data_IF_855737212101
#
_entry.id   IF_855737212101
#
_cell.length_a   1.000
_cell.length_b   1.000
_cell.length_c   1.000
_cell.angle_alpha   90.00
_cell.angle_beta   90.00
_cell.angle_gamma   90.00
#
_symmetry.space_group_name_H-M   'P 1'
#
loop_
_entity.id
_entity.type
_entity.pdbx_description
1 polymer ?
#
# COMPACT_ATOMS: atom_id res chain seq x y z
N UNK A 1 -30.92 20.30 -8.01
CA UNK A 1 -29.93 19.81 -6.86
C UNK A 1 -29.81 19.24 -5.85
N UNK A 2 -29.75 18.24 -5.58
CA UNK A 2 -29.62 17.67 -4.50
C UNK A 2 -28.71 17.98 -2.98
N UNK A 3 -29.34 18.07 -2.00
CA UNK A 3 -28.07 18.53 -1.08
C UNK A 3 -27.11 17.75 -0.79
N UNK A 4 -27.14 16.14 -1.01
CA UNK A 4 -25.52 15.42 -1.11
C UNK A 4 -24.38 16.36 -2.22
N UNK A 5 -25.45 16.81 -3.71
CA UNK A 5 -24.60 17.05 -4.66
C UNK A 5 -23.86 18.54 -4.19
N UNK A 6 -25.02 19.40 -4.00
CA UNK A 6 -24.01 20.82 -3.84
C UNK A 6 -23.01 20.48 -2.41
N UNK A 7 -23.11 19.57 -1.14
CA UNK A 7 -21.98 19.09 -0.37
C UNK A 7 -20.76 18.58 -1.17
N UNK A 8 -20.81 18.13 -1.61
CA UNK A 8 -19.71 17.31 -2.73
C UNK A 8 -19.19 18.58 -3.45
N UNK A 9 -20.03 19.36 -4.45
CA UNK A 9 -19.65 20.82 -4.82
C UNK A 9 -18.83 21.25 -4.04
N UNK A 10 -19.41 21.69 -2.75
CA UNK A 10 -18.81 22.72 -2.07
C UNK A 10 -17.21 22.29 -1.52
N UNK A 11 -17.14 20.78 -1.09
CA UNK A 11 -15.80 20.04 -0.83
C UNK A 11 -15.03 20.44 -1.84
N UNK A 12 -15.73 20.16 -3.31
CA UNK A 12 -14.56 20.26 -4.35
C UNK A 12 -14.05 21.95 -4.99
N UNK A 13 -14.84 22.54 -4.32
CA UNK A 13 -14.34 23.70 -4.27
C UNK A 13 -13.44 24.15 -3.32
N UNK A 14 -13.44 23.94 -2.33
CA UNK A 14 -12.51 24.34 -0.95
C UNK A 14 -10.91 22.84 -1.13
N UNK A 15 -11.03 22.26 -1.86
CA UNK A 15 -10.32 21.18 -2.22
C UNK A 15 -9.82 20.49 -1.27
N UNK A 16 -11.12 20.02 -0.79
CA UNK A 16 -11.56 18.50 0.24
C UNK A 16 -11.69 17.27 -0.17
N UNK A 17 -11.80 16.08 0.15
CA UNK A 17 -12.57 15.35 0.16
C UNK A 17 -13.83 15.38 0.64
N UNK A 18 -14.70 14.44 -0.22
CA UNK A 18 -16.56 15.12 0.44
C UNK A 18 -16.55 13.98 1.16
N UNK A 19 -17.21 14.47 2.49
CA UNK A 19 -17.53 13.37 3.67
C UNK A 19 -18.80 12.21 3.05
N UNK A 20 -19.36 12.21 1.96
CA UNK A 20 -20.33 11.09 1.32
C UNK A 20 -19.33 10.22 0.70
N UNK A 21 -18.28 10.40 0.42
CA UNK A 21 -17.06 9.06 0.28
C UNK A 21 -16.24 8.36 1.40
N UNK A 22 -16.58 8.77 2.65
CA UNK A 22 -15.41 8.55 3.59
C UNK A 22 -15.72 6.88 3.94
N UNK A 23 -17.04 6.50 3.93
CA UNK A 23 -17.17 4.82 4.30
C UNK A 23 -17.00 4.12 3.48
N UNK A 24 -15.76 4.81 2.01
CA UNK A 24 -15.22 4.26 1.11
C UNK A 24 -13.82 4.44 0.66
N UNK A 25 -13.76 5.92 1.46
CA UNK A 25 -12.27 6.35 1.46
C UNK A 25 -11.77 5.77 2.44
N UNK A 26 -10.18 5.63 2.06
CA UNK A 26 -8.95 5.25 3.52
C UNK A 26 -8.82 6.34 4.28
N UNK A 27 -8.69 6.35 5.56
CA UNK A 27 -8.62 7.94 6.57
C UNK A 27 -7.20 8.51 6.22
N UNK A 28 -7.85 10.28 5.63
CA UNK A 28 -6.82 11.02 5.00
C UNK A 28 -6.85 12.07 5.68
N UNK A 29 -5.79 12.90 5.64
CA UNK A 29 -5.84 14.09 5.86
C UNK A 29 -5.38 15.01 4.79
N UNK A 30 -4.95 13.98 3.39
CA UNK A 30 -4.62 14.99 2.43
C UNK A 30 -6.04 16.06 2.05
N UNK A 31 -5.27 16.97 1.02
CA UNK A 31 -6.61 17.85 0.29
C UNK A 31 -6.78 16.88 -0.98
N UNK A 32 -7.99 17.38 -1.15
CA UNK A 32 -8.30 16.09 -2.51
C UNK A 32 -7.50 16.16 -3.69
N UNK A 33 -7.22 17.21 -4.27
CA UNK A 33 -6.02 16.93 -5.52
C UNK A 33 -4.53 15.95 -4.88
N UNK A 34 -3.98 16.58 -3.59
CA UNK A 34 -3.21 15.29 -3.40
C UNK A 34 -3.87 13.72 -2.79
N UNK A 35 -5.10 13.62 -2.55
CA UNK A 35 -5.71 12.20 -2.43
C UNK A 35 -6.54 11.66 -3.65
N UNK A 36 -6.82 12.56 -4.63
CA UNK A 36 -6.98 11.74 -5.86
C UNK A 36 -5.46 11.41 -6.29
N UNK A 37 -4.69 11.99 -6.62
CA UNK A 37 -3.14 11.18 -6.67
C UNK A 37 -3.03 9.97 -5.82
N UNK A 38 -2.99 9.77 -4.77
CA UNK A 38 -2.34 8.83 -3.89
C UNK A 38 -3.76 7.47 -4.17
N UNK A 39 -5.08 7.88 -5.00
CA UNK A 39 -6.26 7.11 -5.04
C UNK A 39 -5.59 6.30 -6.21
N UNK A 40 -4.98 7.30 -7.44
CA UNK A 40 -4.53 6.64 -8.04
C UNK A 40 -3.13 5.52 -8.24
N UNK A 41 -2.22 5.72 -7.33
CA UNK A 41 -1.35 5.33 -6.73
C UNK A 41 -1.92 3.68 -6.48
N UNK A 42 -3.37 3.98 -5.49
CA UNK A 42 -3.64 2.26 -4.60
C UNK A 42 -4.31 1.86 -5.52
N UNK A 43 -4.67 2.29 -6.25
CA UNK A 43 -5.28 1.74 -7.50
C UNK A 43 -4.34 0.93 -8.75
N UNK A 44 -3.38 1.69 -9.41
CA UNK A 44 -2.27 0.77 -10.30
C UNK A 44 -1.74 -0.04 -9.27
N UNK A 45 -1.31 0.36 -8.03
CA UNK A 45 -0.49 -0.88 -7.17
C UNK A 45 -1.56 -2.81 -7.63
N UNK A 46 -3.11 -2.30 -6.84
CA UNK A 46 -3.99 -3.51 -6.97
C UNK A 46 -3.66 -3.96 -8.47
N UNK A 47 -3.85 -2.79 -9.54
CA UNK A 47 -4.10 -3.39 -10.97
C UNK A 47 -2.86 -4.09 -11.13
N UNK A 48 -1.39 -3.69 -10.75
CA UNK A 48 -0.29 -4.36 -11.45
C UNK A 48 -0.30 -5.91 -10.40
N UNK A 49 -0.39 -5.88 -9.10
CA UNK A 49 -0.96 -6.93 -8.36
C UNK A 49 -2.04 -7.95 -9.46
N UNK A 50 -3.07 -7.83 -10.07
CA UNK A 50 -3.73 -8.46 -10.69
C UNK A 50 -2.81 -9.01 -11.90
N UNK A 51 -2.10 -8.14 -13.03
CA UNK A 51 -2.20 -8.06 -13.95
C UNK A 51 -0.53 -9.09 -14.01
N UNK A 52 0.36 -8.83 -12.77
CA UNK A 52 1.63 -9.44 -12.82
C UNK A 52 2.23 -10.60 -11.62
N UNK A 53 0.80 -10.71 -10.81
CA UNK A 53 1.01 -11.39 -9.78
C UNK A 53 1.83 -10.95 -8.62
N UNK A 54 2.09 -11.48 -7.68
CA UNK A 54 2.53 -11.16 -6.21
C UNK A 54 3.45 -10.05 -6.76
N UNK A 55 3.52 -8.94 -5.82
CA UNK A 55 4.73 -7.72 -6.39
C UNK A 55 6.11 -8.71 -5.55
N UNK A 56 7.01 -8.09 -5.55
CA UNK A 56 8.41 -8.55 -4.50
C UNK A 56 8.59 -7.52 -2.97
N UNK A 57 7.79 -6.41 -3.07
CA UNK A 57 7.05 -5.35 -2.06
C UNK A 57 6.04 -4.89 -2.13
N UNK A 58 5.40 -5.36 -1.16
CA UNK A 58 3.81 -5.30 -1.16
C UNK A 58 3.55 -3.18 -0.69
N UNK A 59 2.92 -2.13 -1.07
CA UNK A 59 2.92 -0.86 -0.60
C UNK A 59 1.58 -0.92 0.55
N UNK A 60 2.86 -1.36 2.12
CA UNK A 60 1.59 -1.60 2.91
C UNK A 60 0.83 -0.42 3.55
N UNK A 61 0.90 0.74 3.06
CA UNK A 61 -0.50 2.22 3.28
C UNK A 61 -0.63 2.18 2.13
N UNK A 62 -0.36 1.37 1.29
CA UNK A 62 -1.90 1.48 0.39
C UNK A 62 -3.01 0.93 0.77
N UNK A 63 -3.08 -0.32 1.07
CA UNK A 63 -4.07 -1.24 1.80
C UNK A 63 -4.87 -0.34 2.52
N UNK A 64 -6.16 -0.54 2.19
CA UNK A 64 -7.18 -0.18 3.12
C UNK A 64 -7.46 -0.38 4.39
N UNK A 65 -6.92 -2.27 4.48
CA UNK A 65 -7.05 -2.40 5.49
C UNK A 65 -5.88 -3.12 5.93
N UNK A 66 -4.73 -2.76 6.27
CA UNK A 66 -3.33 -3.61 6.28
C UNK A 66 -3.13 -4.42 7.53
N UNK A 67 -3.81 -4.57 8.63
CA UNK A 67 -4.19 -5.48 9.16
C UNK A 67 -4.67 -7.01 8.67
N UNK A 68 -5.67 -6.60 7.78
CA UNK A 68 -6.24 -8.41 7.40
C UNK A 68 -5.10 -8.85 6.40
N UNK A 69 -3.89 -7.99 5.94
CA UNK A 69 -2.83 -8.75 5.11
C UNK A 69 -1.47 -9.26 6.09
N UNK A 70 -1.57 -9.08 7.32
CA UNK A 70 -0.93 -9.19 8.30
C UNK A 70 -1.40 -10.60 8.48
N UNK A 71 -2.38 -10.38 8.94
CA UNK A 71 -3.09 -12.18 9.33
C UNK A 71 -3.12 -12.50 8.36
N UNK A 72 -3.21 -12.75 6.98
CA UNK A 72 -3.54 -13.40 5.75
C UNK A 72 -1.81 -13.98 5.65
N UNK A 73 -0.76 -13.17 5.99
CA UNK A 73 0.60 -13.40 5.79
C UNK A 73 1.01 -14.20 6.90
N UNK A 74 0.51 -14.73 8.45
CA UNK A 74 0.77 -15.41 9.01
C UNK A 74 0.23 -17.04 8.92
N UNK A 75 -1.30 -16.61 8.96
CA UNK A 75 -2.18 -17.23 8.55
C UNK A 75 -1.42 -18.79 7.30
N UNK A 76 -0.96 -18.12 5.99
CA UNK A 76 0.22 -18.49 5.19
C UNK A 76 0.89 -19.41 5.36
N UNK A 77 1.98 -18.63 6.35
CA UNK A 77 2.96 -19.08 7.20
C UNK A 77 2.50 -20.61 8.07
N UNK A 78 1.53 -20.33 9.20
CA UNK A 78 1.20 -21.45 9.72
C UNK A 78 0.35 -22.63 8.70
N UNK A 79 -0.30 -22.33 7.70
CA UNK A 79 -0.51 -23.47 6.54
C UNK A 79 0.74 -24.33 6.38
N UNK A 80 1.96 -23.15 6.15
CA UNK A 80 3.36 -23.85 5.42
C UNK A 80 4.06 -24.65 6.42
N UNK A 81 3.43 -24.51 7.36
CA UNK A 81 4.35 -25.34 8.69
C UNK A 81 3.24 -26.22 9.41
N UNK A 82 2.34 -26.09 9.25
CA UNK A 82 0.91 -26.40 9.94
C UNK A 82 1.42 -26.74 10.99
N UNK A 83 1.35 -25.01 11.66
CA UNK A 83 1.71 -24.51 13.02
C UNK A 83 0.13 -23.67 13.61
N UNK A 84 -0.23 -23.63 15.08
CA UNK A 84 -1.08 -23.17 15.43
C UNK A 84 -1.03 -21.39 14.82
N UNK A 85 -1.95 -20.36 14.58
CA UNK A 85 -1.43 -18.99 13.87
C UNK A 85 -1.36 -18.40 15.77
N UNK A 86 -2.00 -18.71 16.71
CA UNK A 86 -1.06 -18.19 17.97
C UNK A 86 -0.61 -18.73 18.19
N UNK A 87 0.64 -19.22 18.12
CA UNK A 87 2.19 -19.06 18.46
C UNK A 87 2.97 -18.41 17.02
N UNK A 88 2.34 -18.02 16.38
CA UNK A 88 3.54 -16.87 15.48
C UNK A 88 2.89 -15.46 15.92
N UNK A 89 4.34 -14.58 15.63
CA UNK A 89 4.35 -13.39 15.79
C UNK A 89 5.13 -12.73 14.51
N UNK A 90 5.31 -11.56 13.97
CA UNK A 90 6.34 -10.67 13.12
C UNK A 90 7.36 -10.35 13.99
N UNK A 91 8.51 -10.87 13.21
CA UNK A 91 10.30 -10.32 13.80
C UNK A 91 9.85 -9.42 11.93
N UNK A 92 10.65 -8.35 12.47
CA UNK A 92 11.27 -7.35 11.64
C UNK A 92 12.66 -6.79 11.23
N UNK A 93 13.11 -6.62 10.48
CA UNK A 93 14.08 -6.64 9.71
C UNK A 93 14.16 -5.15 8.39
N UNK A 94 14.65 -4.10 8.86
CA UNK A 94 15.00 -3.22 7.98
C UNK A 94 15.75 -3.46 7.10
N UNK A 95 15.41 -3.25 5.61
CA UNK A 95 15.84 -3.06 4.60
C UNK A 95 17.32 -1.62 4.32
N UNK A 96 18.05 -1.64 4.03
CA UNK A 96 18.55 -0.33 3.41
C UNK A 96 18.05 0.37 2.03
N UNK A 97 17.38 -0.66 1.29
CA UNK A 97 17.24 0.26 0.03
C UNK A 97 15.58 0.97 0.48
N UNK A 98 15.67 2.17 0.41
CA UNK A 98 14.19 2.78 0.07
C UNK A 98 13.38 3.01 -1.10
N UNK A 99 12.12 2.78 -0.74
CA UNK A 99 11.39 2.36 -2.15
C UNK A 99 10.22 3.23 -1.80
N UNK A 100 9.88 4.28 -3.13
CA UNK A 100 8.72 5.15 -2.84
C UNK A 100 7.76 4.29 -3.98
N UNK A 101 6.47 4.43 -3.62
CA UNK A 101 5.67 4.07 -4.47
C UNK A 101 5.33 4.66 -5.86
N UNK A 102 5.58 5.66 -5.61
CA UNK A 102 5.37 6.89 -6.99
C UNK A 102 6.62 6.10 -7.89
N UNK A 103 7.59 5.90 -7.43
CA UNK A 103 8.44 5.12 -8.72
C UNK A 103 8.80 4.25 -9.08
N UNK A 104 7.88 3.43 -8.14
CA UNK A 104 7.57 1.80 -8.91
C UNK A 104 6.68 2.30 -9.95
N UNK A 105 5.18 2.92 -9.77
CA UNK A 105 4.22 3.15 -10.82
C UNK A 105 5.02 3.40 -11.99
N UNK A 106 6.22 4.28 -11.78
CA UNK A 106 6.86 5.20 -13.43
C UNK A 106 7.44 3.61 -14.04
N UNK A 107 8.10 2.97 -13.27
CA UNK A 107 9.13 2.26 -13.44
C UNK A 107 8.14 0.56 -14.20
N UNK A 108 6.98 0.72 -13.55
CA UNK A 108 6.09 -0.48 -14.35
C UNK A 108 4.98 0.37 -15.16
N UNK A 109 5.49 1.01 -15.48
CA UNK A 109 4.57 1.79 -16.63
C UNK A 109 5.44 1.43 -17.44
N UNK A 110 6.82 1.62 -17.77
CA UNK A 110 7.65 1.31 -18.49
C UNK A 110 8.39 -0.39 -18.80
N UNK A 111 7.36 -0.99 -18.22
CA UNK A 111 7.94 -2.75 -18.42
C UNK A 111 7.38 -3.46 -19.04
N UNK A 112 8.48 -4.25 -19.99
CA UNK A 112 7.62 -5.06 -20.21
C UNK A 112 7.05 -6.34 -19.86
N UNK A 113 6.47 -6.74 -21.08
CA UNK A 113 5.79 -8.49 -20.43
C UNK A 113 6.94 -9.31 -19.79
N UNK A 114 7.29 -9.98 -18.82
CA UNK A 114 7.97 -10.98 -18.51
C UNK A 114 9.31 -10.06 -17.83
N UNK A 115 9.75 -8.97 -17.98
CA UNK A 115 10.58 -8.32 -17.18
C UNK A 115 10.29 -8.27 -15.90
N UNK A 116 11.31 -7.74 -15.20
CA UNK A 116 11.52 -7.75 -13.70
C UNK A 116 12.16 -6.22 -13.49
N UNK A 117 11.22 -5.40 -12.37
CA UNK A 117 11.92 -4.04 -12.31
C UNK A 117 13.49 -4.27 -11.75
N UNK A 118 14.09 -3.24 -12.56
CA UNK A 118 15.88 -3.12 -11.54
C UNK A 118 15.60 -3.23 -10.16
N UNK A 119 14.87 -2.05 -9.64
CA UNK A 119 14.88 -2.17 -7.81
C UNK A 119 13.90 -3.52 -7.05
N UNK A 120 13.93 -4.34 -7.95
CA UNK A 120 13.02 -5.57 -7.28
C UNK A 120 14.45 -6.86 -8.01
N UNK A 121 15.18 -6.45 -8.28
CA UNK A 121 16.97 -7.13 -7.91
C UNK A 121 17.78 -7.08 -6.83
N UNK A 122 17.53 -5.57 -6.33
CA UNK A 122 18.28 -5.39 -4.95
C UNK A 122 17.35 -6.34 -4.07
N UNK A 123 16.22 -6.79 -4.14
CA UNK A 123 15.61 -7.18 -2.67
C UNK A 123 15.43 -8.53 -3.27
N UNK A 124 16.07 -9.36 -2.17
CA UNK A 124 16.52 -10.99 -1.79
C UNK A 124 14.75 -11.27 -1.52
N UNK A 125 14.51 -12.55 -2.14
CA UNK A 125 13.16 -12.86 -1.85
C UNK A 125 13.43 -13.68 -0.46
N UNK A 126 12.62 -13.21 0.63
CA UNK A 126 12.23 -14.23 1.84
C UNK A 126 11.75 -15.64 1.94
N UNK A 127 12.66 -16.45 2.38
CA UNK A 127 11.93 -17.74 2.32
C UNK A 127 10.46 -17.66 2.90
N UNK A 128 10.42 -17.19 3.95
CA UNK A 128 9.33 -16.49 4.56
C UNK A 128 9.00 -15.30 4.98
N UNK A 129 7.63 -15.29 5.09
CA UNK A 129 7.32 -13.42 5.02
C UNK A 129 7.20 -12.58 4.22
N UNK A 130 7.10 -11.54 4.09
CA UNK A 130 7.11 -10.24 3.18
C UNK A 130 8.27 -9.57 3.06
N UNK A 131 8.26 -8.73 1.93
CA UNK A 131 9.01 -7.57 2.28
C UNK A 131 7.85 -6.61 1.66
N UNK A 132 7.88 -5.38 2.44
CA UNK A 132 6.99 -4.48 2.72
C UNK A 132 7.15 -3.42 2.71
N UNK A 133 6.95 -1.91 1.68
CA UNK A 133 7.23 -0.52 1.80
C UNK A 133 6.35 0.20 2.37
N UNK A 134 6.63 1.59 2.32
CA UNK A 134 5.61 2.56 2.44
C UNK A 134 5.05 2.90 4.61
N UNK A 135 5.99 2.09 4.66
CA UNK A 135 6.19 2.38 6.22
C UNK A 135 6.29 3.99 7.03
N UNK A 136 5.94 4.69 7.85
CA UNK A 136 6.51 5.54 8.60
C UNK A 136 6.73 5.49 9.55
N UNK A 137 8.06 5.66 10.32
CA UNK A 137 8.36 5.16 11.55
C UNK A 137 8.01 6.70 12.01
N UNK A 138 7.03 6.50 13.09
CA UNK A 138 6.81 7.48 14.26
C UNK A 138 7.76 8.66 14.53
N UNK A 139 8.77 7.49 14.92
CA UNK A 139 10.14 7.89 15.46
C UNK A 139 11.20 9.15 14.78
N UNK A 140 11.06 8.75 13.60
CA UNK A 140 11.46 9.82 13.12
C UNK A 140 10.90 11.50 12.78
N UNK A 141 9.87 11.05 13.63
CA UNK A 141 9.10 12.96 13.79
C UNK A 141 9.55 13.45 15.47
N UNK A 142 9.77 12.06 16.62
CA UNK A 142 10.35 12.87 17.29
C UNK A 142 11.86 12.79 17.27
N UNK A 143 12.29 14.32 17.20
CA UNK A 143 14.03 13.93 17.20
C UNK A 143 14.75 13.48 18.47
N UNK A 144 15.16 12.44 18.40
CA UNK A 144 16.62 12.06 18.94
C UNK A 144 17.77 12.43 18.39
#
# INVERSE_FOLDING_TARGET
MSDSLELIYTAFLNNQVPTEWENAAYPSLKPLASWVQDLILRLDFIYQWILRGIPRSFWISGFFFPQGFLTGTLQNHARKYNLPIDHLTFEFHPLKHFRQQADVQKAMAELKFGEELEMDKELEKPEDGVIVHGVFPRWLQVGL
#
